data_IF_350705208325
#
_entry.id   IF_350705208325
#
_cell.length_a   1.000
_cell.length_b   1.000
_cell.length_c   1.000
_cell.angle_alpha   90.00
_cell.angle_beta   90.00
_cell.angle_gamma   90.00
#
_symmetry.space_group_name_H-M   'P 1'
#
loop_
_entity.id
_entity.type
_entity.pdbx_description
1 polymer ?
#
# COMPACT_ATOMS: atom_id res chain seq x y z
N UNK A 1 15.81 -6.52 -8.28
CA UNK A 1 15.14 -5.39 -8.39
C UNK A 1 13.67 -5.86 -8.58
N UNK A 2 12.95 -4.75 -7.44
CA UNK A 2 11.50 -5.14 -7.91
C UNK A 2 10.89 -3.96 -8.52
N UNK A 3 10.72 -4.38 -9.37
CA UNK A 3 9.76 -3.21 -10.45
C UNK A 3 8.19 -2.94 -10.45
N UNK A 4 7.96 -1.65 -10.35
CA UNK A 4 6.45 -1.88 -10.71
C UNK A 4 5.90 -2.24 -11.75
N UNK A 5 5.23 -3.37 -11.57
CA UNK A 5 4.56 -4.16 -13.24
C UNK A 5 2.59 -3.51 -13.32
N UNK A 6 2.12 -3.73 -14.22
CA UNK A 6 0.84 -3.89 -14.23
C UNK A 6 0.06 -4.78 -13.31
N UNK A 7 -0.94 -4.83 -13.06
CA UNK A 7 -1.53 -5.70 -12.01
C UNK A 7 -0.66 -6.21 -10.63
N UNK A 8 0.18 -5.38 -10.45
CA UNK A 8 1.17 -5.40 -9.11
C UNK A 8 0.49 -4.71 -8.07
N UNK A 9 0.94 -5.36 -6.43
CA UNK A 9 -0.08 -4.71 -5.59
C UNK A 9 0.80 -4.00 -5.10
N UNK A 10 0.80 -2.52 -4.69
CA UNK A 10 1.33 -1.32 -3.72
C UNK A 10 1.07 -1.48 -2.45
N UNK A 11 1.63 -1.24 -1.12
CA UNK A 11 1.24 -0.97 -0.13
C UNK A 11 2.28 0.23 0.49
N UNK A 12 1.32 0.89 0.79
CA UNK A 12 2.03 2.32 1.79
C UNK A 12 1.58 2.14 3.11
N UNK A 13 2.93 1.97 4.01
CA UNK A 13 2.41 2.59 5.63
C UNK A 13 2.72 3.48 5.96
N UNK A 14 1.76 4.05 6.64
CA UNK A 14 1.59 5.45 7.29
C UNK A 14 1.09 5.69 8.55
N UNK A 15 1.22 7.08 8.60
CA UNK A 15 1.28 7.45 10.32
C UNK A 15 2.08 7.89 11.31
N UNK A 16 1.71 8.54 11.98
CA UNK A 16 2.56 9.26 12.99
C UNK A 16 2.54 8.77 14.40
N UNK A 17 1.38 8.62 15.15
CA UNK A 17 1.66 7.52 15.96
C UNK A 17 1.09 6.28 16.15
N UNK A 18 0.17 6.04 15.27
CA UNK A 18 -0.26 4.68 14.37
C UNK A 18 0.36 4.48 13.35
N UNK A 19 0.54 2.95 12.91
CA UNK A 19 1.04 2.60 11.48
C UNK A 19 -0.25 1.92 10.79
N UNK A 20 -0.89 2.81 10.18
CA UNK A 20 -1.85 2.53 8.90
C UNK A 20 -1.18 1.89 7.89
N UNK A 21 -2.05 0.67 7.12
CA UNK A 21 -1.80 0.23 5.97
C UNK A 21 -2.56 0.44 4.89
N UNK A 22 -2.24 1.09 3.74
CA UNK A 22 -2.95 1.36 2.62
C UNK A 22 -2.69 0.46 1.40
N UNK A 23 -3.75 -0.35 0.61
CA UNK A 23 -3.17 -1.49 -0.37
C UNK A 23 -3.32 -0.49 -1.64
N UNK A 24 -2.92 -0.83 -3.10
CA UNK A 24 -3.40 -0.09 -3.70
C UNK A 24 -2.52 -1.12 -5.47
N UNK A 25 -4.15 -1.38 -6.15
CA UNK A 25 -3.35 -2.30 -7.21
C UNK A 25 -3.22 -1.35 -8.71
N UNK A 26 -2.07 -1.63 -9.11
CA UNK A 26 -1.77 -0.70 -10.37
C UNK A 26 -2.68 -1.66 -11.49
N UNK A 27 -3.08 -0.55 -11.90
CA UNK A 27 -4.37 -0.60 -13.16
C UNK A 27 -3.12 -0.78 -14.58
N UNK A 28 -2.74 0.74 -14.34
CA UNK A 28 -1.62 0.83 -15.51
C UNK A 28 -0.56 1.53 -15.30
N UNK A 29 0.69 1.13 -16.13
CA UNK A 29 1.86 1.93 -15.70
C UNK A 29 2.75 2.41 -16.91
N UNK A 30 3.30 3.45 -16.99
CA UNK A 30 3.97 4.15 -17.83
C UNK A 30 5.12 4.75 -17.68
N UNK A 31 6.37 4.97 -17.82
CA UNK A 31 7.55 4.64 -17.56
C UNK A 31 7.61 6.06 -16.02
N UNK A 32 7.06 6.98 -16.13
CA UNK A 32 6.92 7.73 -15.06
C UNK A 32 6.15 7.71 -14.46
N UNK A 33 4.82 7.32 -14.13
CA UNK A 33 3.45 7.57 -13.73
C UNK A 33 2.90 5.96 -13.51
N UNK A 34 2.13 5.74 -12.62
CA UNK A 34 1.18 4.51 -12.42
C UNK A 34 -0.04 5.07 -11.97
N UNK A 35 -1.05 4.76 -12.75
CA UNK A 35 -2.63 4.33 -12.36
C UNK A 35 -2.98 3.75 -11.22
N UNK A 36 -3.46 4.22 -9.73
CA UNK A 36 -3.42 3.69 -8.78
C UNK A 36 -5.14 3.04 -8.30
N UNK A 37 -5.00 2.07 -8.16
CA UNK A 37 -6.95 1.57 -7.40
C UNK A 37 -6.56 1.43 -5.73
N UNK A 38 -7.43 1.79 -5.16
CA UNK A 38 -7.17 1.62 -3.88
C UNK A 38 -7.67 0.58 -3.49
N UNK A 39 -7.35 -1.02 -2.56
CA UNK A 39 -7.96 -1.92 -2.35
C UNK A 39 -8.55 -1.82 -0.79
N UNK A 40 -9.23 -2.59 -0.05
CA UNK A 40 -9.64 -2.92 1.11
C UNK A 40 -8.86 -3.50 1.67
N UNK A 41 -8.68 -2.79 2.89
CA UNK A 41 -7.57 -3.67 3.79
C UNK A 41 -8.24 -4.86 4.80
N UNK A 42 -8.15 -5.65 4.54
CA UNK A 42 -8.88 -7.02 5.14
C UNK A 42 -7.93 -7.40 6.68
N UNK A 43 -8.22 -7.50 7.32
CA UNK A 43 -7.86 -7.75 8.69
C UNK A 43 -7.93 -9.56 8.73
N UNK A 44 -6.77 -10.32 9.06
CA UNK A 44 -6.59 -11.61 9.21
C UNK A 44 -6.75 -11.93 10.53
N UNK A 45 -6.00 -11.21 11.15
CA UNK A 45 -5.52 -11.58 12.50
C UNK A 45 -5.48 -10.50 13.54
N UNK A 46 -6.40 -10.57 14.47
CA UNK A 46 -6.34 -9.80 15.72
C UNK A 46 -6.31 -10.99 16.57
N UNK A 47 -4.45 -10.31 17.56
CA UNK A 47 -4.95 -11.10 18.88
C UNK A 47 -5.85 -10.14 19.91
N UNK A 48 -6.42 -11.10 20.46
CA UNK A 48 -6.96 -10.66 22.03
C UNK A 48 -6.49 -9.24 22.68
N UNK A 49 -6.36 -8.28 22.99
CA UNK A 49 -5.68 -7.83 23.91
C UNK A 49 -4.61 -7.64 23.28
N UNK A 50 -4.10 -6.97 21.79
CA UNK A 50 -3.08 -6.16 21.55
C UNK A 50 -3.87 -5.36 20.37
N UNK A 51 -3.58 -4.02 20.61
CA UNK A 51 -3.69 -2.79 20.06
C UNK A 51 -2.92 -3.06 18.48
N UNK A 52 -2.96 -4.07 17.67
CA UNK A 52 -2.49 -4.18 16.42
C UNK A 52 -3.03 -5.27 15.55
N UNK A 53 -2.97 -5.57 14.28
CA UNK A 53 -3.25 -6.41 13.96
C UNK A 53 -2.62 -6.73 12.16
N UNK A 54 -3.20 -8.00 11.83
CA UNK A 54 -2.16 -8.39 10.56
C UNK A 54 -3.37 -8.01 9.51
N UNK A 55 -2.48 -7.60 8.33
CA UNK A 55 -3.78 -6.73 7.15
C UNK A 55 -3.18 -7.76 6.22
N UNK A 56 -4.18 -7.75 4.65
CA UNK A 56 -3.82 -8.09 3.50
C UNK A 56 -4.74 -7.78 2.73
N UNK A 57 -4.53 -6.75 1.46
CA UNK A 57 -5.16 -6.66 0.67
C UNK A 57 -6.50 -7.26 0.06
N UNK A 58 -7.45 -6.51 0.05
CA UNK A 58 -8.95 -7.20 -0.47
C UNK A 58 -9.46 -6.89 -1.93
N UNK A 59 -10.41 -6.52 -1.80
CA UNK A 59 -11.18 -6.03 -2.87
C UNK A 59 -10.99 -4.41 -3.23
N UNK A 60 -11.17 -4.23 -4.56
CA UNK A 60 -10.95 -3.06 -4.90
C UNK A 60 -12.09 -2.35 -4.43
N UNK A 61 -11.64 -1.05 -3.95
CA UNK A 61 -12.93 -0.16 -3.73
C UNK A 61 -13.32 0.46 -4.79
N UNK A 62 -14.71 1.14 -4.75
CA UNK A 62 -15.19 1.42 -5.21
C UNK A 62 -14.46 3.04 -6.05
N UNK A 63 -13.70 3.88 -5.86
CA UNK A 63 -13.24 4.98 -5.74
C UNK A 63 -12.51 5.44 -6.99
N UNK A 64 -12.57 6.97 -7.41
CA UNK A 64 -11.71 6.68 -8.62
C UNK A 64 -10.05 6.95 -8.64
N UNK A 65 -9.33 5.93 -9.50
CA UNK A 65 -8.38 5.82 -9.72
C UNK A 65 -7.43 6.74 -9.64
N UNK A 66 -6.61 7.14 -8.70
CA UNK A 66 -5.31 8.19 -8.54
C UNK A 66 -3.96 7.60 -9.37
N UNK A 67 -3.57 8.77 -9.66
CA UNK A 67 -2.62 9.02 -10.78
C UNK A 67 -0.95 9.18 -9.75
N UNK A 68 -0.23 8.50 -10.01
CA UNK A 68 1.11 9.06 -8.84
C UNK A 68 2.25 8.70 -9.76
N UNK A 69 3.33 9.30 -9.24
CA UNK A 69 4.67 9.46 -10.05
C UNK A 69 5.33 8.14 -9.30
N UNK A 70 6.12 7.46 -10.33
CA UNK A 70 6.99 6.62 -9.85
C UNK A 70 8.43 7.26 -9.96
N UNK A 71 9.11 7.19 -8.79
CA UNK A 71 10.40 7.36 -8.02
C UNK A 71 11.39 6.10 -7.96
N UNK A 72 12.43 6.46 -8.52
CA UNK A 72 13.82 5.26 -7.67
C UNK A 72 14.26 5.86 -6.34
N UNK A 73 13.95 5.00 -5.50
CA UNK A 73 15.10 5.65 -4.04
C UNK A 73 15.52 4.61 -3.88
N UNK A 74 16.56 4.12 -2.82
CA UNK A 74 17.80 3.38 -2.95
C UNK A 74 17.82 2.37 -3.48
N UNK A 75 17.89 2.45 -5.15
CA UNK A 75 18.11 1.64 -6.03
C UNK A 75 16.43 1.05 -6.20
N UNK A 76 15.20 1.03 -5.54
CA UNK A 76 13.60 0.42 -5.55
C UNK A 76 12.87 1.18 -5.85
N UNK A 77 12.06 1.02 -6.99
CA UNK A 77 10.34 1.58 -7.35
C UNK A 77 9.42 1.90 -6.59
N UNK A 78 9.28 3.15 -5.73
CA UNK A 78 8.38 3.69 -5.14
C UNK A 78 7.28 4.72 -5.63
N UNK A 79 6.04 4.81 -5.15
CA UNK A 79 5.55 5.30 -5.64
C UNK A 79 5.41 6.64 -4.58
N UNK A 80 5.18 7.89 -4.88
CA UNK A 80 4.76 8.63 -3.72
C UNK A 80 3.15 9.06 -3.80
N UNK A 81 2.59 8.78 -2.24
CA UNK A 81 0.94 8.88 -2.50
C UNK A 81 0.68 9.93 -1.86
N UNK A 82 1.47 10.87 -1.37
CA UNK A 82 1.16 11.91 -0.39
C UNK A 82 2.31 12.75 0.11
N UNK A 83 2.34 13.67 1.52
CA UNK A 83 4.19 14.27 1.17
C UNK A 83 5.28 13.16 1.79
N UNK A 84 4.35 12.47 2.93
CA UNK A 84 5.91 11.79 3.23
C UNK A 84 4.91 10.06 3.14
N UNK A 85 3.83 9.78 2.33
CA UNK A 85 3.40 8.85 2.02
C UNK A 85 4.06 8.29 0.66
N UNK A 86 4.40 6.81 0.89
CA UNK A 86 5.30 6.10 0.07
C UNK A 86 4.59 4.51 0.02
N UNK A 87 3.99 4.04 -1.30
CA UNK A 87 4.16 3.02 -1.41
C UNK A 87 4.90 1.98 -2.36
N UNK A 88 5.50 1.05 -1.98
CA UNK A 88 6.52 0.14 -2.50
C UNK A 88 5.43 -1.01 -2.51
N UNK A 89 6.38 -1.91 -3.56
CA UNK A 89 5.66 -3.18 -4.03
C UNK A 89 5.48 -4.45 -2.71
N UNK A 90 4.08 -4.80 -2.51
CA UNK A 90 3.56 -5.85 -1.88
C UNK A 90 4.39 -7.01 -1.82
N UNK A 91 4.92 -7.43 -0.76
CA UNK A 91 5.38 -8.52 -1.13
C UNK A 91 4.85 -10.19 -0.02
N UNK A 92 3.96 -10.19 -0.40
CA UNK A 92 2.66 -11.34 -0.64
C UNK A 92 2.78 -11.45 1.19
N UNK A 93 3.37 -11.05 1.54
CA UNK A 93 2.70 -11.29 3.00
C UNK A 93 1.98 -10.23 3.82
N UNK A 94 1.31 -10.60 4.98
CA UNK A 94 0.62 -9.64 5.61
C UNK A 94 1.25 -8.57 6.60
N UNK A 95 0.90 -7.21 6.16
CA UNK A 95 1.59 -6.39 7.09
C UNK A 95 0.65 -6.07 8.58
N UNK A 96 1.66 -5.28 9.34
CA UNK A 96 1.06 -5.06 10.62
C UNK A 96 0.69 -3.86 10.61
N UNK A 97 -0.51 -3.80 11.05
CA UNK A 97 -1.51 -2.21 11.56
C UNK A 97 -1.18 -2.40 13.20
N UNK A 98 -1.05 -0.99 13.84
CA UNK A 98 -1.62 -0.75 14.88
C UNK A 98 -2.90 0.22 15.48
N UNK A 99 -3.40 0.16 16.06
CA UNK A 99 -4.37 0.88 16.81
C UNK A 99 -4.50 1.74 17.96
N UNK A 100 -5.26 2.04 18.41
CA UNK A 100 -5.58 2.42 19.92
C UNK A 100 -6.51 1.79 20.63
N UNK A 101 -6.77 1.88 22.11
CA UNK A 101 -7.70 1.06 22.35
C UNK A 101 -8.87 1.74 22.65
#
# INVERSE_FOLDING_TARGET
MNTIKEHSILVSKWGYDQTNVTFYSVLKRTPKMVTLQELETNQTECEPGKFSAKVKPGKPLNEKPIRRKVLVRFGEEVVRIGERQFARPWNWRAQRETSYA
#
